data_IF_462543271061
#
_entry.id   IF_462543271061
#
_cell.length_a   1.000
_cell.length_b   1.000
_cell.length_c   1.000
_cell.angle_alpha   90.00
_cell.angle_beta   90.00
_cell.angle_gamma   90.00
#
_symmetry.space_group_name_H-M   'P 1'
#
loop_
_entity.id
_entity.type
_entity.pdbx_description
1 polymer ?
#
# COMPACT_ATOMS: atom_id res chain seq x y z
N UNK A 1 -28.48 -7.81 -5.21
CA UNK A 1 -28.93 -6.64 -4.24
C UNK A 1 -27.76 -6.51 -2.87
N UNK A 2 -26.68 -7.64 -2.75
CA UNK A 2 -25.89 -7.06 -1.88
C UNK A 2 -24.48 -7.06 -2.65
N UNK A 3 -24.40 -6.24 -4.07
CA UNK A 3 -23.02 -5.96 -4.57
C UNK A 3 -22.14 -4.86 -4.18
N UNK A 4 -22.93 -3.93 -3.75
CA UNK A 4 -22.17 -2.62 -2.40
C UNK A 4 -21.60 -2.85 -1.06
N UNK A 5 -21.85 -4.59 -0.56
CA UNK A 5 -22.03 -4.66 0.64
C UNK A 5 -19.69 -5.59 0.38
N UNK A 6 -19.44 -4.77 1.39
CA UNK A 6 -17.83 -6.15 1.84
C UNK A 6 -18.46 -7.04 1.91
N UNK A 7 -17.31 -8.01 1.90
CA UNK A 7 -17.65 -9.21 2.24
C UNK A 7 -17.86 -9.61 3.64
N UNK A 8 -17.19 -8.97 4.60
CA UNK A 8 -17.13 -8.98 5.83
C UNK A 8 -19.20 -8.47 6.24
N UNK A 9 -19.47 -7.98 5.75
CA UNK A 9 -21.09 -7.57 6.05
C UNK A 9 -22.30 -8.83 4.70
N UNK A 10 -21.29 -8.97 3.92
CA UNK A 10 -22.36 -10.27 3.28
C UNK A 10 -21.99 -11.37 4.48
N UNK A 11 -21.41 -11.56 4.85
CA UNK A 11 -20.97 -13.02 5.88
C UNK A 11 -21.73 -12.49 7.37
N UNK A 12 -22.16 -11.25 8.12
CA UNK A 12 -23.00 -10.62 8.94
C UNK A 12 -24.43 -11.10 8.46
N UNK A 13 -24.69 -10.96 7.45
CA UNK A 13 -26.76 -11.23 6.51
C UNK A 13 -26.08 -12.81 6.88
N UNK A 14 -24.97 -13.52 5.92
CA UNK A 14 -25.59 -14.80 6.25
C UNK A 14 -25.11 -15.55 7.33
N UNK A 15 -24.47 -14.78 8.72
CA UNK A 15 -24.66 -15.43 9.91
C UNK A 15 -25.88 -15.24 9.99
N UNK A 16 -26.53 -13.83 10.05
CA UNK A 16 -27.95 -13.68 10.67
C UNK A 16 -28.55 -14.79 10.21
N UNK A 17 -29.11 -15.35 8.87
CA UNK A 17 -29.41 -16.25 8.37
C UNK A 17 -29.52 -17.89 9.27
N UNK A 18 -28.20 -18.05 9.24
CA UNK A 18 -27.57 -18.93 10.41
C UNK A 18 -28.18 -18.70 11.56
N UNK A 19 -28.34 -17.89 12.29
CA UNK A 19 -28.38 -17.38 13.53
C UNK A 19 -30.42 -17.60 13.57
N UNK A 20 -30.98 -16.92 12.74
CA UNK A 20 -32.43 -17.12 12.40
C UNK A 20 -32.66 -18.73 12.06
N UNK A 21 -32.56 -19.71 11.62
CA UNK A 21 -32.27 -20.81 11.49
C UNK A 21 -32.00 -22.13 12.81
N UNK A 22 -30.93 -21.52 13.63
CA UNK A 22 -30.87 -22.12 14.49
C UNK A 22 -32.17 -21.63 15.98
N UNK A 23 -32.63 -20.70 16.17
CA UNK A 23 -33.57 -19.96 16.79
C UNK A 23 -35.07 -20.39 16.48
N UNK A 24 -35.20 -20.80 14.66
CA UNK A 24 -36.35 -21.10 14.37
C UNK A 24 -37.92 -20.21 14.49
N UNK A 25 -36.95 -19.39 13.73
CA UNK A 25 -37.33 -17.69 13.17
C UNK A 25 -38.14 -18.21 11.64
N UNK A 26 -38.68 -17.51 11.60
CA UNK A 26 -39.88 -17.66 10.19
C UNK A 26 -39.41 -16.60 9.47
N UNK A 27 -38.61 -15.52 10.04
CA UNK A 27 -37.78 -14.41 9.06
C UNK A 27 -36.68 -14.12 9.84
N UNK A 28 -35.71 -13.27 9.26
CA UNK A 28 -34.41 -12.68 10.02
C UNK A 28 -34.68 -11.61 10.32
N UNK A 29 -34.79 -11.48 11.85
CA UNK A 29 -35.15 -10.31 12.37
C UNK A 29 -33.89 -9.65 12.92
N UNK A 30 -34.01 -8.29 13.69
CA UNK A 30 -32.81 -7.53 13.76
C UNK A 30 -31.94 -8.02 14.78
N UNK A 31 -32.41 -8.60 15.81
CA UNK A 31 -31.64 -9.63 16.91
C UNK A 31 -30.28 -10.24 16.18
N UNK A 32 -31.01 -11.36 15.00
CA UNK A 32 -30.50 -12.35 14.52
C UNK A 32 -29.29 -11.27 13.50
N UNK A 33 -29.58 -9.96 12.83
CA UNK A 33 -28.38 -9.53 12.39
C UNK A 33 -27.42 -9.41 13.43
N UNK A 34 -27.96 -8.49 14.72
CA UNK A 34 -26.94 -8.10 15.80
C UNK A 34 -25.96 -9.57 16.26
N UNK A 35 -26.49 -10.69 16.15
CA UNK A 35 -25.96 -12.02 16.78
C UNK A 35 -25.00 -12.13 14.87
N UNK A 36 -25.03 -12.02 13.85
CA UNK A 36 -24.88 -12.20 12.68
C UNK A 36 -23.25 -11.41 12.87
N UNK A 37 -23.44 -9.60 13.45
CA UNK A 37 -22.20 -9.33 14.21
C UNK A 37 -21.52 -9.81 14.83
N UNK A 38 -22.02 -10.26 16.08
CA UNK A 38 -21.26 -10.85 16.77
C UNK A 38 -20.03 -11.68 16.48
N UNK A 39 -20.75 -12.67 15.86
CA UNK A 39 -20.33 -14.02 15.14
C UNK A 39 -19.36 -13.76 14.24
N UNK A 40 -19.45 -12.32 13.72
CA UNK A 40 -18.32 -12.21 12.59
C UNK A 40 -17.11 -11.80 13.25
N UNK A 41 -17.35 -11.15 14.21
CA UNK A 41 -15.96 -11.11 15.44
C UNK A 41 -14.93 -10.66 15.19
N UNK A 42 -14.84 -9.69 14.24
CA UNK A 42 -14.09 -9.21 13.94
C UNK A 42 -13.60 -7.46 13.25
N UNK A 43 -12.45 -7.18 13.20
CA UNK A 43 -12.59 -5.67 12.41
C UNK A 43 -12.94 -4.62 13.37
N UNK A 44 -13.67 -3.58 12.85
CA UNK A 44 -14.16 -2.47 13.55
C UNK A 44 -15.05 -2.37 14.85
N UNK A 45 -15.88 -3.28 13.85
CA UNK A 45 -17.83 -3.45 15.22
C UNK A 45 -17.10 -4.18 16.55
N UNK A 46 -15.65 -5.22 16.54
CA UNK A 46 -15.55 -5.62 17.65
C UNK A 46 -14.67 -4.53 18.59
N UNK A 47 -14.09 -3.61 18.30
CA UNK A 47 -12.94 -3.09 18.79
C UNK A 47 -14.03 -1.84 19.58
N UNK A 48 -15.30 -1.64 19.30
CA UNK A 48 -16.65 -0.80 19.65
C UNK A 48 -17.06 -1.71 19.95
N UNK A 49 -17.31 -2.46 20.54
CA UNK A 49 -18.11 -3.66 21.39
C UNK A 49 -17.09 -3.73 22.77
N UNK A 50 -15.33 -3.65 22.49
CA UNK A 50 -14.81 -3.84 23.14
C UNK A 50 -14.48 -2.65 24.28
N UNK A 51 -14.25 -1.40 23.48
CA UNK A 51 -14.47 -0.30 23.82
C UNK A 51 -15.48 0.03 24.91
N UNK A 52 -16.27 -0.31 24.28
CA UNK A 52 -17.59 0.07 25.34
C UNK A 52 -18.14 -1.21 26.30
N UNK A 53 -16.93 -1.84 26.60
CA UNK A 53 -17.12 -3.09 27.75
C UNK A 53 -17.79 -3.63 27.74
N UNK A 54 -18.49 -3.80 26.32
CA UNK A 54 -19.66 -4.76 26.53
C UNK A 54 -19.34 -6.31 26.21
N UNK A 55 -19.59 -7.86 26.88
CA UNK A 55 -19.11 -8.76 26.81
C UNK A 55 -20.05 -9.34 25.74
N UNK A 56 -19.60 -9.68 24.43
CA UNK A 56 -20.33 -10.27 23.36
C UNK A 56 -21.16 -11.60 23.45
N UNK A 57 -20.51 -12.15 24.96
CA UNK A 57 -21.47 -13.63 25.75
C UNK A 57 -22.68 -12.88 26.08
N UNK A 58 -22.41 -11.63 26.73
CA UNK A 58 -23.64 -11.09 27.63
C UNK A 58 -24.87 -10.72 26.69
N UNK A 59 -24.47 -9.70 25.46
CA UNK A 59 -25.66 -9.70 24.27
C UNK A 59 -26.20 -11.14 24.08
N UNK A 60 -25.02 -11.55 23.54
CA UNK A 60 -26.29 -13.86 23.24
C UNK A 60 -27.11 -14.49 23.96
N UNK A 61 -26.24 -14.08 25.12
CA UNK A 61 -27.25 -14.61 26.10
C UNK A 61 -28.58 -13.48 26.14
N UNK A 62 -28.63 -13.03 26.41
CA UNK A 62 -29.81 -12.09 26.31
C UNK A 62 -30.44 -11.60 25.49
N UNK A 63 -30.14 -11.78 24.38
CA UNK A 63 -31.10 -12.60 22.74
C UNK A 63 -31.84 -13.43 22.81
N UNK A 64 -30.78 -14.80 23.28
CA UNK A 64 -30.80 -16.32 23.60
C UNK A 64 -32.10 -16.24 24.68
N UNK A 65 -32.26 -15.77 25.42
CA UNK A 65 -33.33 -15.79 26.85
C UNK A 65 -34.29 -14.80 26.63
N UNK A 66 -34.62 -14.06 25.67
CA UNK A 66 -36.18 -12.91 24.62
C UNK A 66 -36.28 -14.28 23.79
N UNK A 67 -35.83 -15.07 23.09
CA UNK A 67 -36.24 -16.35 21.66
C UNK A 67 -37.26 -16.76 22.45
N UNK A 68 -37.97 -16.61 22.25
CA UNK A 68 -38.72 -18.51 21.94
C UNK A 68 -38.71 -18.98 20.99
N UNK A 69 -37.67 -20.15 21.98
CA UNK A 69 -37.27 -21.25 21.83
C UNK A 69 -38.21 -22.16 20.46
N UNK A 70 -38.01 -21.92 19.70
CA UNK A 70 -38.79 -22.87 18.54
C UNK A 70 -37.72 -24.00 17.76
N UNK A 71 -39.02 -25.09 17.07
CA UNK A 71 -38.10 -26.35 16.36
C UNK A 71 -36.92 -25.77 15.62
N UNK A 72 -35.76 -26.10 15.82
CA UNK A 72 -35.03 -25.38 14.44
C UNK A 72 -35.42 -26.13 13.09
N UNK A 73 -35.23 -25.09 12.18
CA UNK A 73 -35.78 -24.45 10.41
C UNK A 73 -34.51 -25.20 10.15
N UNK A 74 -34.56 -26.05 9.07
CA UNK A 74 -33.07 -26.46 8.07
C UNK A 74 -32.86 -25.05 6.89
N UNK A 75 -31.73 -24.83 7.42
CA UNK A 75 -31.08 -23.71 6.79
C UNK A 75 -31.25 -24.35 5.13
N UNK A 76 -32.08 -24.99 4.43
CA UNK A 76 -32.35 -25.11 3.17
C UNK A 76 -33.65 -24.23 2.69
N UNK A 77 -34.35 -23.89 3.60
CA UNK A 77 -35.87 -23.06 3.70
C UNK A 77 -34.82 -21.55 3.67
N UNK A 78 -35.84 -21.21 2.78
CA UNK A 78 -35.56 -19.31 2.21
C UNK A 78 -36.19 -18.66 3.40
N UNK A 79 -35.32 -18.42 4.31
CA UNK A 79 -35.60 -17.69 5.31
C UNK A 79 -35.86 -15.84 5.23
N UNK A 80 -36.88 -15.75 4.89
CA UNK A 80 -36.63 -14.20 4.26
C UNK A 80 -36.58 -12.88 5.84
N UNK A 81 -36.40 -11.59 5.20
CA UNK A 81 -35.60 -10.53 5.75
C UNK A 81 -37.41 -10.07 6.53
N UNK A 82 -37.48 -9.92 7.51
CA UNK A 82 -38.16 -8.88 8.79
C UNK A 82 -38.07 -7.49 7.82
N UNK A 83 -39.72 -6.90 7.49
CA UNK A 83 -39.78 -5.75 7.31
C UNK A 83 -38.51 -4.60 8.27
N UNK A 84 -38.29 -4.91 9.65
CA UNK A 84 -37.32 -4.19 10.45
C UNK A 84 -36.16 -4.13 9.90
N UNK A 85 -35.77 -5.60 9.27
CA UNK A 85 -34.11 -5.71 8.73
C UNK A 85 -34.18 -5.17 7.72
N UNK A 86 -34.38 -4.65 6.95
CA UNK A 86 -35.27 -4.10 5.49
C UNK A 86 -34.72 -3.08 5.60
N UNK A 87 -34.85 -2.47 6.67
CA UNK A 87 -35.01 -1.22 7.31
C UNK A 87 -33.72 -0.36 7.78
N UNK A 88 -33.22 -1.56 8.83
CA UNK A 88 -31.72 -1.26 9.42
C UNK A 88 -30.57 -1.50 8.17
N UNK A 89 -31.16 -2.94 7.01
CA UNK A 89 -30.27 -3.01 5.33
C UNK A 89 -29.89 -0.86 4.95
N UNK A 90 -31.34 -0.63 5.01
CA UNK A 90 -31.49 0.29 4.10
C UNK A 90 -30.85 2.17 4.67
N UNK A 91 -30.97 1.90 6.17
CA UNK A 91 -30.27 2.81 7.30
C UNK A 91 -28.86 2.85 6.77
N UNK A 92 -28.58 1.29 7.00
CA UNK A 92 -26.79 1.02 6.69
C UNK A 92 -26.06 1.76 5.79
N UNK A 93 -27.00 1.69 4.59
CA UNK A 93 -26.80 2.21 2.84
C UNK A 93 -26.55 3.88 3.25
N UNK A 94 -27.61 4.36 3.95
CA UNK A 94 -27.35 5.93 4.15
C UNK A 94 -26.70 6.20 5.01
N UNK A 95 -26.11 5.51 5.62
CA UNK A 95 -25.34 5.58 6.55
C UNK A 95 -23.83 5.67 6.26
N UNK A 96 -23.37 4.78 5.55
CA UNK A 96 -22.59 4.70 4.10
C UNK A 96 -22.69 5.78 3.55
N UNK A 97 -23.33 6.38 3.12
CA UNK A 97 -23.43 7.25 1.81
C UNK A 97 -22.67 8.95 2.66
N UNK A 98 -23.31 8.95 4.01
CA UNK A 98 -23.11 9.94 5.15
C UNK A 98 -21.66 10.32 5.57
N UNK A 99 -21.03 8.32 5.66
CA UNK A 99 -19.57 8.80 5.42
C UNK A 99 -18.47 8.78 4.68
N UNK A 100 -19.46 9.15 2.85
CA UNK A 100 -18.48 9.19 1.71
C UNK A 100 -17.98 8.24 1.39
N UNK A 101 -18.64 6.58 2.18
CA UNK A 101 -17.80 5.45 1.77
C UNK A 101 -18.68 4.78 0.38
N UNK A 102 -18.10 4.33 -0.56
CA UNK A 102 -18.62 3.71 -1.66
C UNK A 102 -18.80 2.22 -1.54
N UNK A 103 -18.73 1.80 -0.14
CA UNK A 103 -19.31 0.28 -0.33
C UNK A 103 -20.12 0.42 1.73
N UNK A 104 -20.36 -0.59 1.45
CA UNK A 104 -21.58 -0.43 2.69
C UNK A 104 -20.48 -2.16 3.73
N UNK A 105 -19.37 -1.44 5.10
CA UNK A 105 -19.13 -1.83 6.03
C UNK A 105 -19.75 -2.73 7.01
N UNK A 106 -19.52 -3.77 8.24
CA UNK A 106 -20.22 -4.24 9.15
C UNK A 106 -20.48 -2.70 10.40
N UNK A 107 -19.47 -1.70 9.91
CA UNK A 107 -19.76 -0.49 11.16
C UNK A 107 -21.20 -0.04 10.40
N UNK A 108 -21.79 0.62 9.56
CA UNK A 108 -22.80 1.06 8.63
C UNK A 108 -23.76 0.07 9.36
N UNK A 109 -23.82 -1.47 9.03
CA UNK A 109 -24.74 -2.23 9.95
C UNK A 109 -25.20 -2.27 11.45
N UNK A 110 -23.99 -1.77 11.96
CA UNK A 110 -24.70 -1.57 13.20
C UNK A 110 -25.23 -0.05 13.69
N UNK A 111 -24.96 0.77 12.93
CA UNK A 111 -25.44 2.08 12.98
C UNK A 111 -26.80 1.64 12.29
N UNK A 112 -27.26 0.77 11.44
CA UNK A 112 -28.69 0.64 10.88
C UNK A 112 -29.29 -0.12 11.87
N UNK A 113 -28.53 -0.76 12.49
CA UNK A 113 -29.49 -1.41 13.94
C UNK A 113 -29.56 -0.63 14.81
N UNK A 114 -29.02 0.21 15.19
CA UNK A 114 -29.11 1.85 16.36
C UNK A 114 -29.95 2.73 15.87
N UNK A 115 -30.20 2.68 14.58
CA UNK A 115 -31.27 3.73 14.09
C UNK A 115 -32.54 3.29 14.19
N UNK A 116 -32.97 1.85 13.92
CA UNK A 116 -33.99 1.63 14.13
C UNK A 116 -34.38 1.90 15.45
N UNK A 117 -34.87 2.35 15.92
CA UNK A 117 -35.49 2.69 17.71
C UNK A 117 -36.29 1.63 18.12
N UNK A 118 -37.08 1.08 17.19
CA UNK A 118 -37.89 0.24 17.69
C UNK A 118 -37.71 -1.37 17.46
N UNK A 119 -36.57 -1.58 17.38
CA UNK A 119 -36.14 -3.08 16.77
C UNK A 119 -35.25 -3.71 18.26
N UNK A 120 -35.79 -4.69 18.66
CA UNK A 120 -35.01 -5.39 19.87
C UNK A 120 -33.39 -4.94 19.77
N UNK A 121 -32.59 -5.35 18.63
CA UNK A 121 -31.63 -4.82 18.83
C UNK A 121 -30.38 -3.98 19.48
N UNK A 122 -31.56 -2.77 19.08
CA UNK A 122 -31.72 -1.16 19.38
C UNK A 122 -32.11 -1.45 20.69
N UNK A 123 -32.99 -2.18 21.09
CA UNK A 123 -33.48 -2.29 23.05
C UNK A 123 -32.16 -2.60 23.40
N UNK A 124 -31.38 -3.47 23.16
CA UNK A 124 -30.50 -4.75 23.87
C UNK A 124 -29.09 -3.72 24.12
N UNK A 125 -29.13 -2.95 22.60
CA UNK A 125 -28.20 -2.08 22.76
C UNK A 125 -28.09 -0.77 23.59
N UNK A 126 -28.91 -0.30 23.44
CA UNK A 126 -29.16 0.72 24.15
C UNK A 126 -28.85 0.68 25.93
N UNK A 127 -29.83 -0.48 26.06
CA UNK A 127 -29.65 -1.01 27.83
C UNK A 127 -28.19 -1.26 28.23
N UNK A 128 -27.63 -1.69 27.24
CA UNK A 128 -26.34 -1.82 27.72
C UNK A 128 -25.28 -0.70 27.73
N UNK A 129 -25.78 0.64 27.28
CA UNK A 129 -25.20 1.79 27.43
C UNK A 129 -24.59 2.43 26.33
N UNK A 130 -25.23 1.92 24.86
CA UNK A 130 -24.44 1.89 23.16
C UNK A 130 -25.28 3.41 22.96
N UNK A 131 -25.41 4.38 22.93
CA UNK A 131 -25.93 5.08 21.84
C UNK A 131 -25.56 5.43 20.47
N UNK A 132 -26.28 5.95 20.00
CA UNK A 132 -26.16 5.98 17.70
C UNK A 132 -25.03 6.98 17.91
N UNK A 133 -25.20 8.19 18.63
CA UNK A 133 -23.60 9.35 18.52
C UNK A 133 -22.83 8.96 18.74
N UNK A 134 -22.39 8.29 20.09
CA UNK A 134 -21.24 8.27 20.61
C UNK A 134 -20.35 7.19 19.55
N UNK A 135 -21.14 5.79 19.41
CA UNK A 135 -20.85 5.19 18.37
C UNK A 135 -20.40 5.74 16.89
N UNK A 136 -21.16 6.89 16.25
CA UNK A 136 -20.93 6.93 15.40
C UNK A 136 -19.41 7.47 15.42
N UNK A 137 -19.19 8.69 16.44
CA UNK A 137 -17.91 9.33 16.96
C UNK A 137 -16.78 8.34 16.57
N UNK A 138 -17.12 6.99 17.40
CA UNK A 138 -15.94 6.31 17.64
C UNK A 138 -15.93 5.59 16.29
N UNK A 139 -16.56 5.01 15.75
CA UNK A 139 -16.34 4.92 13.80
C UNK A 139 -15.20 5.77 13.47
N UNK A 140 -15.84 7.26 13.43
CA UNK A 140 -14.97 8.53 13.30
C UNK A 140 -13.57 8.24 13.71
N UNK A 141 -13.69 8.06 14.73
CA UNK A 141 -12.07 8.14 15.44
C UNK A 141 -11.59 6.74 15.05
N UNK A 142 -12.04 5.60 15.32
CA UNK A 142 -11.26 4.51 14.76
C UNK A 142 -10.72 4.38 13.29
N UNK A 143 -11.66 5.19 11.95
CA UNK A 143 -11.62 5.31 11.00
C UNK A 143 -10.62 6.15 10.82
N UNK A 144 -10.32 7.42 11.68
CA UNK A 144 -9.15 8.75 11.46
C UNK A 144 -8.12 7.96 11.97
N UNK A 145 -8.13 6.90 12.99
CA UNK A 145 -6.60 6.57 13.61
C UNK A 145 -6.22 5.40 12.67
N UNK A 146 -7.27 4.58 11.71
CA UNK A 146 -7.13 3.75 10.57
C UNK A 146 -6.34 4.64 9.69
N UNK A 147 -7.07 5.72 9.61
CA UNK A 147 -6.28 6.40 8.43
C UNK A 147 -4.49 7.42 9.10
N UNK A 148 -5.05 7.71 10.55
CA UNK A 148 -3.46 8.09 10.72
C UNK A 148 -2.86 6.66 11.08
N UNK A 149 -2.97 5.43 11.48
CA UNK A 149 -2.39 4.35 11.42
C UNK A 149 -1.82 3.90 9.79
N UNK A 150 -2.52 4.55 8.76
CA UNK A 150 -2.08 4.38 8.02
C UNK A 150 -1.14 5.53 7.23
N UNK A 151 -1.09 6.31 7.94
CA UNK A 151 -0.08 7.45 7.40
C UNK A 151 1.52 7.83 8.64
N UNK A 152 1.49 7.14 10.01
CA UNK A 152 2.33 6.97 10.44
C UNK A 152 2.73 5.90 11.80
N UNK A 153 4.13 5.37 11.57
CA UNK A 153 4.01 4.36 12.58
C UNK A 153 3.83 2.78 11.83
N UNK A 154 4.27 2.33 10.85
CA UNK A 154 4.71 1.24 10.68
C UNK A 154 6.17 0.70 10.45
N UNK A 155 7.14 1.81 10.64
CA UNK A 155 8.46 2.26 10.60
C UNK A 155 9.20 3.78 10.55
N UNK A 156 8.92 4.02 11.69
CA UNK A 156 9.68 5.08 12.50
C UNK A 156 11.19 5.38 11.79
N UNK A 157 11.82 4.55 11.90
CA UNK A 157 13.62 4.49 11.74
C UNK A 157 13.46 4.79 10.05
N UNK A 158 12.61 3.79 9.07
CA UNK A 158 12.81 4.22 8.00
C UNK A 158 12.44 5.51 7.47
N UNK A 159 11.17 5.63 7.95
CA UNK A 159 10.79 7.18 7.34
C UNK A 159 11.90 8.14 7.46
N UNK A 160 12.60 8.34 8.21
CA UNK A 160 13.84 9.25 8.75
C UNK A 160 14.70 9.17 7.40
N UNK A 161 15.02 7.95 7.04
CA UNK A 161 16.09 7.61 6.05
C UNK A 161 16.18 6.97 5.07
N UNK A 162 14.56 7.38 4.31
CA UNK A 162 13.84 6.83 3.28
C UNK A 162 13.05 8.22 2.50
N UNK A 163 13.10 8.46 1.32
CA UNK A 163 12.23 9.04 0.49
C UNK A 163 11.08 8.41 0.23
N UNK A 164 9.60 8.50 0.93
CA UNK A 164 9.06 8.29 -0.33
C UNK A 164 8.65 8.59 -1.38
N UNK A 165 8.34 7.54 -2.35
CA UNK A 165 8.09 8.10 -3.85
C UNK A 165 6.86 7.52 -3.82
N UNK A 166 6.08 7.05 -3.20
CA UNK A 166 4.47 6.74 -3.58
C UNK A 166 3.96 8.10 -3.06
N UNK A 167 4.02 8.37 -1.78
CA UNK A 167 4.25 9.73 -1.48
C UNK A 167 4.22 10.79 -2.13
N UNK A 168 5.28 11.27 -2.71
CA UNK A 168 5.81 12.39 -3.84
C UNK A 168 4.97 12.14 -4.84
N UNK A 169 4.61 11.44 -5.36
CA UNK A 169 3.78 10.89 -6.21
C UNK A 169 2.26 11.57 -6.20
N UNK A 170 1.48 10.74 -4.91
CA UNK A 170 0.68 11.07 -4.87
C UNK A 170 0.25 12.36 -4.08
N UNK A 171 1.46 13.32 -4.12
CA UNK A 171 1.48 14.91 -3.53
C UNK A 171 1.44 16.10 -5.49
N UNK A 172 2.23 14.96 -6.67
CA UNK A 172 2.69 15.82 -7.73
C UNK A 172 3.57 15.92 -7.91
N UNK A 173 4.75 15.19 -6.90
CA UNK A 173 5.85 16.29 -7.04
C UNK A 173 7.31 15.45 -7.77
N UNK A 174 6.50 14.26 -8.48
CA UNK A 174 7.90 13.84 -9.42
C UNK A 174 7.27 13.77 -10.75
N UNK A 175 8.14 13.76 -11.38
CA UNK A 175 8.58 14.41 -12.99
C UNK A 175 7.76 13.66 -14.12
N UNK A 176 7.40 13.52 -14.65
CA UNK A 176 6.30 12.60 -15.71
C UNK A 176 7.41 11.89 -16.40
N UNK A 177 7.04 10.18 -16.51
CA UNK A 177 7.76 9.24 -17.37
C UNK A 177 8.01 9.57 -18.83
N UNK A 178 8.56 9.62 -19.52
CA UNK A 178 8.01 9.68 -21.40
C UNK A 178 9.17 9.15 -21.98
N UNK A 179 8.12 7.71 -22.92
CA UNK A 179 9.29 6.97 -23.51
C UNK A 179 9.98 6.32 -22.97
N UNK A 180 9.72 5.70 -21.85
CA UNK A 180 9.97 4.63 -21.30
C UNK A 180 9.46 3.22 -20.42
N UNK A 181 7.83 3.25 -21.61
CA UNK A 181 6.60 2.25 -21.40
C UNK A 181 7.10 0.91 -21.23
N UNK A 182 8.34 0.47 -22.11
CA UNK A 182 8.64 -1.30 -22.40
C UNK A 182 9.53 -1.59 -20.89
N UNK A 183 10.51 -0.57 -20.65
CA UNK A 183 11.04 -0.98 -19.35
C UNK A 183 10.22 -0.94 -17.89
N UNK A 184 9.46 -0.08 -18.18
CA UNK A 184 8.55 0.07 -16.94
C UNK A 184 7.74 -1.43 -16.45
N UNK A 185 7.08 -1.60 -18.00
CA UNK A 185 5.97 -2.79 -17.73
C UNK A 185 7.34 -3.59 -17.25
N UNK A 186 8.65 -4.13 -17.96
CA UNK A 186 9.11 -4.92 -17.51
C UNK A 186 9.45 -5.26 -15.80
N UNK A 187 9.61 -4.22 -15.39
CA UNK A 187 9.84 -3.57 -13.87
C UNK A 187 8.80 -4.33 -13.22
N UNK A 188 7.66 -3.43 -14.06
CA UNK A 188 6.12 -4.30 -13.12
C UNK A 188 5.92 -5.92 -13.44
N UNK A 189 6.37 -6.42 -13.89
CA UNK A 189 6.60 -7.98 -14.95
C UNK A 189 7.08 -8.91 -13.88
N UNK A 190 8.63 -8.34 -13.49
CA UNK A 190 9.51 -8.36 -12.71
C UNK A 190 8.98 -8.86 -11.09
N UNK A 191 8.39 -7.43 -10.41
CA UNK A 191 7.85 -7.58 -9.47
C UNK A 191 6.87 -8.45 -9.01
N UNK A 192 6.11 -9.03 -9.66
CA UNK A 192 4.51 -9.45 -9.60
C UNK A 192 5.44 -10.90 -9.82
N UNK A 193 6.27 -11.59 -9.79
CA UNK A 193 6.83 -13.23 -9.81
C UNK A 193 7.12 -13.51 -8.37
N UNK A 194 6.77 -14.63 -8.43
CA UNK A 194 6.91 -15.22 -7.20
C UNK A 194 8.37 -16.00 -7.04
N UNK A 195 9.51 -16.00 -8.03
CA UNK A 195 10.66 -16.11 -7.85
C UNK A 195 11.86 -14.75 -8.50
N UNK A 196 12.45 -15.26 -8.41
CA UNK A 196 13.41 -13.52 -9.12
C UNK A 196 12.53 -12.05 -9.00
N UNK A 197 11.90 -11.99 -8.04
CA UNK A 197 11.17 -11.00 -8.07
C UNK A 197 11.74 -9.64 -7.93
N UNK A 198 12.89 -9.19 -7.38
CA UNK A 198 13.91 -8.35 -7.46
C UNK A 198 14.17 -7.73 -8.81
N UNK A 199 14.00 -6.33 -9.47
CA UNK A 199 14.28 -5.75 -10.48
C UNK A 199 15.81 -5.53 -9.94
N UNK A 200 16.94 -5.50 -11.01
CA UNK A 200 18.24 -4.78 -11.18
C UNK A 200 18.25 -3.86 -12.55
N UNK A 201 17.99 -2.85 -11.95
CA UNK A 201 18.54 -2.31 -13.48
C UNK A 201 19.41 -1.63 -13.68
N UNK A 202 20.07 -2.07 -15.26
CA UNK A 202 21.28 -2.28 -15.63
C UNK A 202 21.42 -1.04 -16.47
N UNK A 203 22.34 0.12 -16.15
CA UNK A 203 22.55 1.19 -17.59
C UNK A 203 23.70 1.56 -17.25
N UNK A 204 23.95 3.04 -17.79
CA UNK A 204 24.97 3.98 -17.48
C UNK A 204 24.76 5.36 -16.61
N UNK A 205 25.51 5.91 -15.81
CA UNK A 205 24.85 6.88 -15.04
C UNK A 205 24.10 8.12 -16.24
N UNK A 206 23.09 8.40 -15.52
CA UNK A 206 22.61 9.82 -16.21
C UNK A 206 21.48 9.22 -17.41
N UNK A 207 21.30 7.56 -17.71
CA UNK A 207 20.32 7.07 -18.50
C UNK A 207 18.53 7.20 -17.70
N UNK A 208 18.21 7.86 -16.61
CA UNK A 208 17.27 7.90 -15.82
C UNK A 208 16.99 6.59 -15.65
N UNK A 209 17.59 6.15 -14.58
CA UNK A 209 17.24 4.61 -13.88
C UNK A 209 15.67 5.27 -12.85
N UNK A 210 16.50 6.51 -11.95
CA UNK A 210 15.78 6.51 -11.12
C UNK A 210 14.36 7.18 -11.47
N UNK A 211 13.85 7.92 -12.18
CA UNK A 211 12.90 8.53 -13.05
C UNK A 211 12.12 6.99 -13.63
N UNK A 212 12.68 5.69 -13.82
CA UNK A 212 11.31 4.68 -13.88
C UNK A 212 11.37 4.48 -12.76
N UNK A 213 11.51 4.53 -11.89
CA UNK A 213 10.97 3.97 -10.07
C UNK A 213 10.42 5.10 -9.88
N UNK A 214 10.43 6.57 -10.11
CA UNK A 214 9.49 7.47 -9.89
C UNK A 214 8.15 7.19 -10.57
N UNK A 215 8.48 6.83 -12.33
CA UNK A 215 7.01 5.97 -12.88
C UNK A 215 6.22 5.08 -12.83
N UNK A 216 7.21 4.09 -11.87
CA UNK A 216 6.47 3.44 -11.54
C UNK A 216 5.33 3.83 -9.99
N UNK A 217 6.00 4.78 -9.31
CA UNK A 217 5.54 5.24 -8.17
C UNK A 217 4.07 6.01 -8.51
N UNK A 218 4.24 6.89 -9.68
CA UNK A 218 3.06 7.47 -10.51
C UNK A 218 2.07 6.53 -10.73
N UNK A 219 2.41 5.27 -11.63
CA UNK A 219 1.82 4.55 -11.91
C UNK A 219 0.81 3.36 -10.59
N UNK A 220 1.74 3.14 -9.52
CA UNK A 220 1.06 2.48 -8.23
C UNK A 220 -0.08 3.87 -7.79
N UNK A 221 0.06 5.22 -7.65
CA UNK A 221 -0.79 5.90 -7.29
C UNK A 221 -2.01 6.07 -8.07
N UNK A 222 -1.86 6.18 -9.43
CA UNK A 222 -2.60 6.08 -10.64
C UNK A 222 -3.80 4.95 -10.10
N UNK A 223 -3.68 3.51 -9.72
CA UNK A 223 -4.04 2.24 -10.08
C UNK A 223 -3.83 1.53 -11.32
N UNK A 224 -3.00 2.08 -12.23
CA UNK A 224 -2.53 1.74 -13.40
C UNK A 224 -1.40 0.67 -13.14
N UNK A 225 -1.49 -0.57 -11.92
CA UNK A 225 -0.60 -1.51 -11.89
C UNK A 225 -1.21 -2.60 -11.57
N UNK A 226 -0.94 -3.96 -11.70
CA UNK A 226 -1.38 -5.32 -11.08
C UNK A 226 -2.23 -5.42 -9.72
N UNK A 227 -3.34 -5.77 -9.27
CA UNK A 227 -3.82 -5.30 -7.86
C UNK A 227 -3.09 -6.27 -6.79
N UNK A 228 -1.73 -6.75 -7.29
CA UNK A 228 -0.94 -7.07 -6.16
C UNK A 228 0.38 -5.89 -5.57
N UNK A 229 0.53 -4.93 -6.95
CA UNK A 229 1.19 -3.92 -6.29
C UNK A 229 0.39 -2.47 -5.93
N UNK A 230 -0.80 -2.48 -5.82
CA UNK A 230 -1.53 -1.43 -6.10
C UNK A 230 -1.71 -0.98 -4.52
N UNK A 231 -1.22 -1.73 -3.64
CA UNK A 231 -1.10 -1.28 -2.24
C UNK A 231 -0.43 -1.49 -1.47
N UNK A 232 1.17 -1.41 -2.63
CA UNK A 232 2.59 -1.32 -1.87
C UNK A 232 3.18 0.29 -2.22
N UNK A 233 4.09 0.62 -1.21
CA UNK A 233 4.83 1.86 -1.15
C UNK A 233 6.36 1.68 -1.76
N UNK A 234 6.40 2.42 -2.27
CA UNK A 234 7.98 2.56 -2.67
C UNK A 234 8.45 3.40 -1.75
N UNK A 235 10.00 3.13 -1.23
CA UNK A 235 10.47 4.09 0.05
C UNK A 235 12.13 3.89 -0.87
N UNK A 236 12.93 5.09 -1.35
CA UNK A 236 13.98 5.09 -1.60
C UNK A 236 15.00 5.45 -0.57
N UNK A 237 15.78 4.51 -0.57
CA UNK A 237 16.79 4.15 0.90
C UNK A 237 17.74 5.26 0.07
N UNK A 238 18.36 6.51 1.29
CA UNK A 238 19.69 6.96 1.11
C UNK A 238 20.33 6.71 2.24
N UNK A 239 21.50 6.13 1.77
CA UNK A 239 22.95 5.74 2.47
C UNK A 239 23.85 6.72 2.68
N UNK A 240 23.28 7.74 2.58
CA UNK A 240 24.47 9.02 2.99
C UNK A 240 23.61 9.94 4.02
N UNK A 241 22.98 9.61 4.37
CA UNK A 241 21.29 10.32 5.46
C UNK A 241 21.66 8.91 6.82
N UNK A 242 21.68 7.85 6.46
CA UNK A 242 22.35 6.95 7.14
C UNK A 242 23.96 6.79 8.10
N UNK A 243 24.25 7.05 7.19
CA UNK A 243 26.24 7.44 7.61
C UNK A 243 25.70 8.76 8.29
N UNK A 244 25.15 9.71 7.35
CA UNK A 244 25.24 10.86 8.67
C UNK A 244 24.96 10.69 9.96
N UNK A 245 25.84 11.58 10.96
CA UNK A 245 25.67 11.21 12.55
C UNK A 245 25.99 10.48 13.06
N UNK A 246 26.95 9.29 11.92
CA UNK A 246 27.62 8.02 12.98
C UNK A 246 28.69 8.19 13.15
N UNK A 247 29.46 8.23 14.16
CA UNK A 247 30.74 8.42 14.77
C UNK A 247 31.67 7.09 14.58
N UNK A 248 30.86 6.19 15.05
CA UNK A 248 31.52 4.73 14.98
C UNK A 248 30.80 3.80 13.69
N UNK A 249 31.62 3.31 12.95
CA UNK A 249 31.07 1.79 12.65
C UNK A 249 29.94 0.68 12.87
N UNK A 250 29.54 0.62 13.86
CA UNK A 250 29.07 0.05 14.86
C UNK A 250 27.55 0.72 15.21
N UNK A 251 27.53 1.78 14.74
CA UNK A 251 26.14 2.82 15.47
C UNK A 251 25.70 2.25 13.57
N UNK A 252 26.56 2.81 12.59
CA UNK A 252 25.69 2.99 11.52
C UNK A 252 25.31 0.72 11.14
N UNK A 253 26.05 0.05 11.37
CA UNK A 253 25.67 -1.36 11.76
C UNK A 253 24.13 -1.53 12.88
N UNK A 254 24.26 -1.08 13.53
CA UNK A 254 22.79 -1.27 14.38
C UNK A 254 21.56 -0.35 14.07
N UNK A 255 22.06 1.06 13.09
CA UNK A 255 20.95 1.14 12.54
C UNK A 255 19.93 1.03 11.34
N UNK A 256 21.27 -0.23 10.34
CA UNK A 256 21.31 -0.52 9.38
C UNK A 256 20.38 -2.07 9.45
N UNK A 257 20.85 -2.43 10.44
CA UNK A 257 20.13 -3.58 11.10
C UNK A 257 18.35 -3.33 11.77
N UNK A 258 18.42 -2.57 12.58
CA UNK A 258 16.93 -1.83 12.99
C UNK A 258 15.89 -1.51 11.40
N UNK A 259 16.40 -0.50 10.76
CA UNK A 259 15.91 -0.34 9.31
C UNK A 259 15.51 -1.84 8.75
N UNK A 260 16.34 -2.90 8.95
CA UNK A 260 16.25 -4.53 7.80
C UNK A 260 15.01 -5.00 8.53
N UNK A 261 14.95 -5.27 10.26
CA UNK A 261 14.07 -5.62 11.12
C UNK A 261 12.24 -4.98 10.29
N UNK A 262 12.48 -3.71 10.41
CA UNK A 262 11.71 -2.42 9.94
C UNK A 262 10.59 -3.56 8.37
N UNK A 263 11.89 -3.28 7.95
CA UNK A 263 11.24 -4.22 6.55
C UNK A 263 11.13 -5.45 6.29
N UNK A 264 11.13 -6.08 6.88
CA UNK A 264 11.07 -7.29 7.38
C UNK A 264 9.47 -7.89 7.69
N UNK A 265 9.07 -6.67 8.69
CA UNK A 265 7.98 -6.99 9.14
C UNK A 265 6.61 -6.30 8.17
N UNK A 266 6.97 -5.47 7.59
CA UNK A 266 6.37 -4.63 6.65
C UNK A 266 6.50 -5.28 4.86
N UNK A 267 5.15 -5.77 4.71
CA UNK A 267 5.22 -6.83 3.32
C UNK A 267 4.67 -5.67 2.26
N UNK A 268 4.52 -4.93 2.80
CA UNK A 268 3.74 -3.06 2.04
C UNK A 268 4.65 -2.74 1.19
N UNK A 269 6.09 -2.89 1.18
CA UNK A 269 6.88 -2.06 1.29
C UNK A 269 7.77 -2.84 0.14
N UNK A 270 7.96 -1.73 -0.73
CA UNK A 270 9.02 -2.28 -2.28
C UNK A 270 10.27 -0.96 -1.73
N UNK A 271 11.25 -1.60 -1.53
CA UNK A 271 12.98 -0.71 -1.23
C UNK A 271 13.71 0.00 -2.59
N UNK A 272 13.81 0.88 -3.05
CA UNK A 272 14.51 1.61 -4.05
C UNK A 272 15.64 2.08 -3.42
N UNK A 273 17.26 1.17 -3.91
CA UNK A 273 18.40 1.36 -3.57
C UNK A 273 19.52 1.36 -4.99
N UNK A 274 19.68 2.83 -4.92
CA UNK A 274 20.24 3.10 -5.44
C UNK A 274 21.38 2.60 -5.76
N UNK A 275 22.30 3.29 -6.75
CA UNK A 275 24.00 2.27 -6.36
C UNK A 275 23.79 1.38 -5.53
N UNK A 276 22.94 0.01 -5.65
CA UNK A 276 22.82 -1.21 -4.57
C UNK A 276 24.14 -2.09 -5.07
N UNK A 277 25.05 -1.80 -6.30
CA UNK A 277 27.02 -1.96 -5.83
C UNK A 277 27.63 -1.81 -4.57
N UNK A 278 26.99 -0.66 -3.54
CA UNK A 278 27.88 -0.02 -2.62
C UNK A 278 27.49 -0.54 -1.61
N UNK A 279 26.02 -1.48 -1.76
CA UNK A 279 25.37 -2.08 -0.25
C UNK A 279 26.10 -3.92 -0.07
N UNK A 280 26.31 -4.06 -1.89
CA UNK A 280 26.76 -5.07 -2.00
C UNK A 280 28.45 -5.63 -2.07
N UNK A 281 28.80 -4.63 -2.73
CA UNK A 281 30.19 -4.77 -3.34
C UNK A 281 30.94 -4.68 -1.89
N UNK A 282 31.58 -6.16 -1.51
CA UNK A 282 32.93 -5.98 -0.68
C UNK A 282 33.88 -5.29 -0.69
N UNK A 283 34.03 -4.45 0.42
CA UNK A 283 35.16 -3.90 1.31
C UNK A 283 36.63 -3.64 -0.10
N UNK A 284 36.40 -2.88 -0.72
CA UNK A 284 37.27 -2.83 -1.95
C UNK A 284 37.56 -0.95 -1.95
N UNK A 285 36.92 0.39 -1.41
CA UNK A 285 36.95 0.99 -1.90
C UNK A 285 37.39 1.90 -0.49
N UNK A 286 37.70 2.67 -0.43
CA UNK A 286 38.65 3.40 0.73
C UNK A 286 37.21 3.82 1.55
N UNK A 287 36.47 3.16 2.62
CA UNK A 287 35.76 4.06 3.67
C UNK A 287 34.46 3.31 3.01
N UNK A 288 34.24 1.95 2.22
CA UNK A 288 32.89 1.22 2.09
C UNK A 288 32.70 0.32 3.71
N UNK A 289 31.75 1.16 4.21
CA UNK A 289 30.93 0.32 5.47
C UNK A 289 30.72 -0.94 4.75
N UNK A 290 30.53 -1.87 5.95
CA UNK A 290 30.35 -3.30 5.66
C UNK A 290 28.76 -3.50 5.69
N UNK A 291 27.91 -2.63 5.34
CA UNK A 291 26.51 -3.08 4.70
C UNK A 291 26.22 -4.63 4.04
N UNK A 292 27.29 -5.21 3.17
CA UNK A 292 27.00 -6.05 2.76
C UNK A 292 26.40 -7.37 3.34
N UNK A 293 27.24 -7.19 4.59
CA UNK A 293 27.22 -8.63 5.72
C UNK A 293 26.01 -8.35 6.30
N UNK A 294 25.22 -7.58 6.26
CA UNK A 294 24.11 -7.53 6.72
C UNK A 294 22.65 -7.13 5.69
N UNK A 295 22.68 -7.04 4.59
CA UNK A 295 21.66 -7.20 3.85
C UNK A 295 21.34 -7.87 2.54
N UNK A 296 22.96 -8.98 2.52
CA UNK A 296 22.90 -10.05 2.02
C UNK A 296 22.19 -10.88 2.20
N UNK A 297 22.31 -11.48 3.58
CA UNK A 297 21.11 -12.05 3.59
C UNK A 297 19.71 -12.35 3.79
N UNK A 298 19.43 -11.28 4.03
CA UNK A 298 18.37 -10.66 3.89
C UNK A 298 17.59 -10.90 2.64
N UNK A 299 18.76 -9.97 1.67
CA UNK A 299 18.45 -10.55 0.06
C UNK A 299 18.17 -11.72 -0.60
N UNK A 300 19.04 -12.63 -0.13
CA UNK A 300 19.45 -13.62 -0.32
C UNK A 300 18.17 -14.62 0.53
N UNK A 301 17.68 -14.21 0.86
CA UNK A 301 16.54 -15.43 1.86
C UNK A 301 14.99 -14.79 0.84
N UNK A 302 15.20 -13.61 0.45
CA UNK A 302 13.97 -12.75 -0.13
C UNK A 302 13.15 -12.52 0.77
N UNK A 303 13.44 -12.15 2.17
CA UNK A 303 12.53 -11.38 3.20
C UNK A 303 12.21 -10.17 2.63
N UNK A 304 13.05 -8.99 1.87
CA UNK A 304 12.80 -8.14 1.31
C UNK A 304 12.44 -8.21 -0.04
N UNK A 305 11.49 -7.11 -0.70
CA UNK A 305 11.58 -7.16 -1.78
C UNK A 305 11.53 -5.31 -2.55
N UNK A 306 12.93 -6.06 -3.19
CA UNK A 306 13.64 -3.98 -3.73
C UNK A 306 13.64 -4.19 -5.31
N UNK A 307 14.21 -3.05 -5.34
CA UNK A 307 14.41 -2.29 -6.96
C UNK A 307 15.71 -2.01 -6.71
N UNK A 308 16.57 -2.59 -7.29
CA UNK A 308 18.09 -2.01 -7.51
C UNK A 308 18.91 -1.35 -8.34
N UNK A 309 19.54 -0.38 -8.62
CA UNK A 309 20.79 0.39 -9.84
C UNK A 309 21.22 0.30 -9.90
N UNK A 310 22.09 -0.19 -10.74
CA UNK A 310 23.74 -0.63 -10.94
C UNK A 310 24.29 -0.11 -12.41
N UNK A 311 25.72 -0.40 -12.21
CA UNK A 311 26.09 -0.14 -13.77
C UNK A 311 26.65 -1.05 -14.25
N UNK A 312 26.67 -1.75 -16.17
CA UNK A 312 27.19 -2.87 -16.02
C UNK A 312 27.88 -3.66 -15.92
N UNK A 313 29.16 -2.68 -15.69
CA UNK A 313 30.63 -3.06 -14.81
C UNK A 313 30.41 -3.90 -13.51
N UNK A 314 29.42 -2.91 -12.74
CA UNK A 314 29.65 -3.32 -10.96
C UNK A 314 28.37 -4.98 -10.93
N UNK A 315 27.50 -4.62 -12.05
CA UNK A 315 26.48 -5.66 -11.91
C UNK A 315 27.07 -6.90 -12.29
N UNK A 316 28.22 -7.49 -13.36
CA UNK A 316 29.39 -8.34 -13.40
C UNK A 316 30.15 -8.33 -12.05
N UNK A 317 30.48 -7.75 -11.60
CA UNK A 317 31.87 -7.84 -10.54
C UNK A 317 31.06 -8.34 -9.07
N UNK A 318 29.81 -7.94 -8.64
CA UNK A 318 29.63 -7.88 -7.98
C UNK A 318 27.76 -8.54 -7.46
N UNK A 319 27.29 -8.57 -8.54
CA UNK A 319 26.04 -9.76 -8.76
C UNK A 319 25.95 -10.77 -9.10
N UNK A 320 26.47 -10.48 -10.93
CA UNK A 320 26.56 -11.82 -11.56
C UNK A 320 27.03 -13.06 -11.04
N UNK A 321 28.56 -12.84 -10.51
CA UNK A 321 29.36 -13.83 -9.78
C UNK A 321 28.64 -14.39 -8.46
N UNK A 322 27.39 -13.41 -7.89
CA UNK A 322 27.14 -14.21 -6.77
C UNK A 322 25.92 -15.15 -6.78
N UNK A 323 26.02 -16.48 -6.41
CA UNK A 323 24.79 -17.67 -6.68
C UNK A 323 23.67 -17.12 -5.89
N UNK A 324 24.08 -16.67 -4.95
CA UNK A 324 22.66 -16.25 -3.80
C UNK A 324 22.06 -14.97 -4.36
N UNK A 325 22.44 -14.22 -4.96
CA UNK A 325 22.03 -12.39 -5.13
C UNK A 325 21.10 -13.34 -6.46
N UNK A 326 22.13 -13.48 -7.64
CA UNK A 326 21.53 -14.45 -9.21
C UNK A 326 20.35 -14.49 -9.15
N UNK A 327 19.62 -15.83 -7.80
CA UNK A 327 18.41 -16.63 -7.81
C UNK A 327 17.33 -15.76 -7.14
N UNK A 328 17.54 -14.44 -6.84
CA UNK A 328 16.70 -13.15 -6.47
C UNK A 328 16.37 -12.54 -7.04
N UNK A 329 17.62 -11.74 -7.84
CA UNK A 329 17.42 -10.65 -8.86
C UNK A 329 17.47 -11.26 -10.50
N UNK A 330 16.63 -10.11 -11.05
CA UNK A 330 16.29 -10.24 -12.15
C UNK A 330 16.67 -9.23 -13.03
N UNK A 331 18.11 -8.85 -14.32
CA UNK A 331 18.59 -7.94 -14.88
C UNK A 331 16.65 -7.43 -15.72
N UNK A 332 17.37 -5.92 -15.63
CA UNK A 332 16.50 -5.40 -16.53
C UNK A 332 17.06 -3.88 -17.24
N UNK A 333 17.62 -4.34 -18.20
CA UNK A 333 18.54 -3.54 -19.24
C UNK A 333 17.53 -1.84 -19.59
N UNK A 334 18.38 -0.97 -19.37
CA UNK A 334 18.36 0.63 -19.30
C UNK A 334 19.18 1.05 -19.88
N UNK A 335 18.42 1.30 -21.28
CA UNK A 335 19.62 1.92 -22.34
C UNK A 335 19.66 3.35 -22.15
N UNK A 336 20.51 3.87 -22.82
CA UNK A 336 20.13 5.14 -23.44
C UNK A 336 19.13 5.19 -24.29
N UNK A 337 18.48 6.68 -24.34
CA UNK A 337 17.28 6.89 -24.95
C UNK A 337 18.07 7.46 -26.41
N UNK A 338 17.28 6.96 -27.52
CA UNK A 338 17.26 7.55 -28.98
C UNK A 338 17.17 9.35 -28.49
N UNK A 339 18.04 9.96 -29.30
CA UNK A 339 17.73 11.05 -29.36
C UNK A 339 16.48 12.08 -29.83
N UNK A 340 15.59 11.20 -30.68
CA UNK A 340 13.69 11.35 -30.36
C UNK A 340 13.24 11.16 -29.35
N UNK A 341 13.54 10.01 -29.03
CA UNK A 341 13.19 9.99 -27.17
C UNK A 341 13.69 10.59 -26.47
N UNK A 342 14.91 11.31 -26.59
CA UNK A 342 15.35 12.57 -25.51
C UNK A 342 14.22 13.44 -25.40
N UNK A 343 14.00 14.30 -27.17
CA UNK A 343 13.45 15.25 -27.08
C UNK A 343 12.10 14.79 -26.55
N UNK A 344 11.23 13.83 -26.63
CA UNK A 344 9.64 13.50 -25.61
C UNK A 344 10.06 13.55 -24.18
N UNK A 345 11.24 13.25 -23.93
CA UNK A 345 11.59 13.38 -21.85
C UNK A 345 11.64 15.02 -22.07
N UNK A 346 12.28 15.73 -22.29
CA UNK A 346 12.77 16.90 -22.56
C UNK A 346 11.53 17.99 -22.32
N UNK A 347 10.29 17.35 -23.77
CA UNK A 347 9.25 18.22 -23.93
C UNK A 347 8.23 17.44 -22.93
N UNK A 348 8.10 16.39 -22.08
CA UNK A 348 7.96 15.87 -20.61
C UNK A 348 7.93 17.25 -19.56
N UNK A 349 9.38 17.52 -19.55
CA UNK A 349 9.80 18.11 -17.87
C UNK A 349 9.46 19.51 -18.45
N UNK A 350 9.53 19.98 -19.34
CA UNK A 350 9.38 21.11 -20.07
C UNK A 350 8.50 21.90 -18.94
N UNK A 351 7.39 22.00 -18.75
CA UNK A 351 6.38 22.85 -18.15
C UNK A 351 6.68 23.17 -16.99
N UNK A 352 7.62 21.96 -16.07
CA UNK A 352 7.92 22.50 -14.76
C UNK A 352 9.37 23.04 -14.71
N UNK A 353 10.39 22.90 -15.82
CA UNK A 353 11.34 23.61 -15.80
C UNK A 353 11.26 24.50 -16.17
N UNK A 354 9.83 25.55 -17.41
CA UNK A 354 9.50 26.79 -17.66
C UNK A 354 9.15 27.18 -15.99
N UNK A 355 8.25 26.58 -15.18
CA UNK A 355 7.61 27.35 -13.49
C UNK A 355 9.18 27.48 -13.43
N UNK A 356 10.19 26.59 -13.10
CA UNK A 356 11.04 26.84 -12.16
C UNK A 356 11.81 28.10 -12.38
N UNK A 357 12.51 28.37 -13.95
CA UNK A 357 12.93 29.19 -14.24
C UNK A 357 12.88 30.06 -14.52
N UNK A 358 11.83 30.44 -14.44
CA UNK A 358 10.63 31.72 -14.79
C UNK A 358 10.89 31.79 -16.60
N UNK A 359 11.20 31.41 -17.02
CA UNK A 359 11.48 31.30 -18.77
C UNK A 359 10.37 30.16 -19.37
N UNK A 360 10.28 31.14 -21.13
CA UNK A 360 9.40 29.77 -21.89
C UNK A 360 11.20 29.39 -22.88
N UNK A 361 10.62 27.73 -22.86
CA UNK A 361 11.86 26.68 -23.81
C UNK A 361 11.07 26.59 -25.35
N UNK A 362 11.85 26.91 -26.41
CA UNK A 362 11.59 26.74 -27.69
C UNK A 362 11.35 25.57 -27.80
N UNK A 363 10.82 25.17 -29.01
CA UNK A 363 11.33 23.46 -28.93
C UNK A 363 12.19 22.83 -30.56
N UNK A 364 12.97 23.88 -31.03
CA UNK A 364 14.05 24.37 -31.62
C UNK A 364 15.29 24.11 -30.20
N UNK A 365 15.19 24.80 -29.26
CA UNK A 365 15.91 24.84 -28.46
C UNK A 365 16.49 23.41 -27.66
N UNK A 366 15.13 22.65 -27.03
CA UNK A 366 14.99 21.45 -26.62
C UNK A 366 15.88 20.46 -28.14
N UNK A 367 15.01 20.43 -29.38
CA UNK A 367 16.08 19.74 -30.22
C UNK A 367 17.48 20.02 -30.20
N UNK A 368 18.27 21.30 -30.33
CA UNK A 368 19.39 21.70 -30.29
C UNK A 368 20.16 21.16 -29.39
N UNK A 369 19.78 21.37 -27.60
CA UNK A 369 20.32 20.70 -26.79
C UNK A 369 20.50 19.47 -26.49
N UNK A 370 19.32 18.51 -27.45
CA UNK A 370 20.16 17.07 -27.71
C UNK A 370 20.82 16.70 -28.68
N UNK A 371 20.27 17.56 -29.48
CA UNK A 371 21.67 17.29 -30.85
C UNK A 371 23.23 17.87 -30.36
N UNK A 372 23.28 18.93 -29.77
CA UNK A 372 24.67 19.37 -29.16
C UNK A 372 25.51 18.53 -28.16
N UNK A 373 24.52 18.20 -27.21
CA UNK A 373 25.22 17.53 -25.94
C UNK A 373 25.13 16.04 -26.37
N UNK A 374 24.54 15.89 -27.21
CA UNK A 374 25.05 14.14 -28.21
C UNK A 374 26.56 14.13 -28.94
N UNK A 375 26.67 15.46 -29.54
CA UNK A 375 27.40 15.38 -30.28
C UNK A 375 28.82 15.86 -29.66
N UNK A 376 29.06 17.22 -28.85
CA UNK A 376 30.17 17.73 -28.60
C UNK A 376 29.84 16.67 -26.63
N UNK A 377 29.58 16.14 -25.85
CA UNK A 377 29.42 15.71 -24.44
C UNK A 377 29.58 14.20 -24.77
N UNK A 378 30.71 13.53 -24.86
CA UNK A 378 30.57 12.38 -25.47
C UNK A 378 30.93 11.31 -23.81
N UNK A 379 31.40 12.15 -23.42
CA UNK A 379 31.80 11.29 -21.36
C UNK A 379 30.11 11.50 -20.73
N UNK A 380 29.53 11.91 -21.14
CA UNK A 380 28.21 11.68 -20.91
C UNK A 380 26.94 11.05 -21.42
N UNK A 381 26.05 10.26 -21.14
CA UNK A 381 24.60 9.81 -21.13
C UNK A 381 23.27 10.80 -21.60
N UNK A 382 22.82 10.01 -22.55
CA UNK A 382 21.44 10.75 -22.26
C UNK A 382 20.43 10.44 -21.60
N UNK A 383 19.17 10.50 -20.73
CA UNK A 383 18.75 12.28 -21.11
C UNK A 383 19.36 13.23 -20.26
N UNK A 384 20.52 13.15 -19.29
CA UNK A 384 21.28 13.75 -18.08
C UNK A 384 21.61 14.95 -18.65
N UNK A 385 22.90 14.57 -20.01
CA UNK A 385 23.18 15.91 -20.58
C UNK A 385 23.09 16.75 -21.56
N UNK A 386 21.87 16.49 -21.89
CA UNK A 386 20.87 17.05 -22.99
C UNK A 386 19.70 18.05 -21.77
N UNK A 387 19.56 18.16 -20.33
CA UNK A 387 18.80 18.34 -19.51
C UNK A 387 19.59 19.43 -18.93
N UNK A 388 21.24 18.94 -18.57
CA UNK A 388 21.89 20.07 -17.86
C UNK A 388 21.97 21.17 -18.71
N UNK A 389 21.93 20.98 -20.48
CA UNK A 389 22.36 21.91 -21.36
C UNK A 389 21.40 23.13 -21.52
#
# INVERSE_FOLDING_TARGET
MFERYTERARRVIFFARYEASQLGSNSIETEHLLLGLIREGKGLTSRIFSKSHLSMESIRKEIEGRALYRDKVSTSVDIPLSPESKRVLSFAAEEAERMLHNYIGTEHVLLGLMREEKSVANGILSEKGMRLSAVREEIVQLLNEKANVGKAKETPLLSEFSRDLTEAAARGALDPLAGREEELARIIQVLCRRTRNNPVLIGEPGVGKTALVEGLANKIVQGDVPIYLAEKRILALDISLIVAGTKYRGQFEERLKTIMRELTESHNIIIFIDELHTLVGAGSAEGSLDAANILKPALSRGEIQCIGATTPAEYRKYIEKDRSLERRFQAVKVASPTEEETIQILRGIKDRYEKFHHVSYRDEALEAAVYQSSRYITDRFLPDKAIDL
#
